data_IF_995828004028
#
_entry.id   IF_995828004028
#
_cell.length_a   1.000
_cell.length_b   1.000
_cell.length_c   1.000
_cell.angle_alpha   90.00
_cell.angle_beta   90.00
_cell.angle_gamma   90.00
#
_symmetry.space_group_name_H-M   'P 1'
#
loop_
_entity.id
_entity.type
_entity.pdbx_description
1 polymer ?
#
# COMPACT_ATOMS: atom_id res chain seq x y z
N UNK A 1 -17.08 13.55 16.93
CA UNK A 1 -16.40 12.87 17.48
C UNK A 1 -17.02 12.12 18.82
N UNK A 2 -17.11 10.77 18.70
CA UNK A 2 -17.54 9.79 19.45
C UNK A 2 -17.10 8.52 19.92
N UNK A 3 -15.54 8.67 20.65
CA UNK A 3 -14.60 7.65 20.73
C UNK A 3 -14.30 7.30 19.73
N UNK A 4 -14.39 6.05 18.65
CA UNK A 4 -13.85 5.64 17.58
C UNK A 4 -14.80 6.48 16.53
N UNK A 5 -15.58 7.27 16.71
CA UNK A 5 -16.28 7.52 15.48
C UNK A 5 -16.74 8.91 15.79
N UNK A 6 -16.23 9.26 14.02
CA UNK A 6 -16.39 10.64 13.53
C UNK A 6 -17.09 10.99 12.71
N UNK A 7 -17.60 12.06 12.52
CA UNK A 7 -18.76 12.25 11.60
C UNK A 7 -18.59 13.40 10.60
N UNK A 8 -18.25 13.42 9.51
CA UNK A 8 -18.05 14.38 8.47
C UNK A 8 -19.56 15.01 7.55
N UNK A 9 -19.58 16.12 7.78
CA UNK A 9 -20.62 16.98 6.84
C UNK A 9 -20.65 16.80 5.49
N UNK A 10 -19.15 16.86 5.20
CA UNK A 10 -19.52 16.15 3.48
C UNK A 10 -19.60 14.64 3.46
N UNK A 11 -20.60 14.72 2.30
CA UNK A 11 -21.60 13.73 1.69
C UNK A 11 -21.07 12.95 0.70
N UNK A 12 -20.88 13.84 -0.27
CA UNK A 12 -20.14 13.66 -1.56
C UNK A 12 -18.93 12.97 -2.19
N UNK A 13 -18.18 13.11 -1.18
CA UNK A 13 -16.22 12.76 -1.52
C UNK A 13 -15.89 11.21 -0.66
N UNK A 14 -16.91 10.65 -0.43
CA UNK A 14 -16.66 9.46 0.31
C UNK A 14 -17.46 8.35 -0.09
N UNK A 15 -16.73 7.51 -0.64
CA UNK A 15 -17.33 5.62 -1.14
C UNK A 15 -17.34 5.03 0.65
N UNK A 16 -18.45 3.74 0.81
CA UNK A 16 -18.30 2.71 1.33
C UNK A 16 -17.36 2.50 1.50
N UNK A 17 -16.66 1.58 2.83
CA UNK A 17 -15.08 0.94 2.65
C UNK A 17 -14.27 1.89 2.37
N UNK A 18 -14.20 3.43 1.99
CA UNK A 18 -13.17 3.77 1.52
C UNK A 18 -12.32 4.19 3.01
N UNK A 19 -10.85 3.85 3.21
CA UNK A 19 -9.94 4.36 3.39
C UNK A 19 -10.07 6.13 3.71
N UNK A 20 -9.82 6.86 4.40
CA UNK A 20 -9.47 8.01 4.86
C UNK A 20 -8.34 8.75 5.98
N UNK A 21 -7.45 9.39 5.96
CA UNK A 21 -7.02 10.08 6.43
C UNK A 21 -7.52 11.40 7.35
N UNK A 22 -8.13 11.29 8.67
CA UNK A 22 -8.60 11.86 10.02
C UNK A 22 -7.95 12.69 10.51
N UNK A 23 -7.83 14.04 10.47
CA UNK A 23 -7.18 15.00 11.58
C UNK A 23 -5.89 15.35 11.12
N UNK A 24 -5.75 16.62 11.84
CA UNK A 24 -4.14 16.84 11.21
C UNK A 24 -3.05 16.06 11.54
N UNK A 25 -3.42 14.78 12.10
CA UNK A 25 -2.58 13.72 12.56
C UNK A 25 -2.15 12.30 11.69
N UNK A 26 -3.65 12.80 10.74
CA UNK A 26 -3.70 11.27 9.91
C UNK A 26 -4.16 10.20 10.18
N UNK A 27 -4.82 10.14 11.61
CA UNK A 27 -5.02 8.44 12.06
C UNK A 27 -6.02 8.05 10.47
N UNK A 28 -5.66 6.83 10.91
CA UNK A 28 -6.32 5.63 9.84
C UNK A 28 -7.77 5.93 10.03
N UNK A 29 -8.95 5.72 8.93
CA UNK A 29 -10.02 5.29 9.42
C UNK A 29 -10.87 4.57 8.15
N UNK A 30 -12.04 4.42 8.24
CA UNK A 30 -12.61 3.65 7.36
C UNK A 30 -14.05 3.89 7.52
N UNK A 31 -14.83 4.64 5.85
CA UNK A 31 -16.01 4.86 5.88
C UNK A 31 -17.07 3.63 6.00
N UNK A 32 -17.74 3.99 7.56
CA UNK A 32 -18.81 2.79 7.70
C UNK A 32 -20.12 2.91 7.29
N UNK A 33 -20.30 4.33 7.56
CA UNK A 33 -21.84 4.76 6.46
C UNK A 33 -21.58 6.35 5.55
N UNK A 34 -22.32 6.04 4.53
CA UNK A 34 -22.89 7.42 4.02
C UNK A 34 -24.19 7.70 4.18
N UNK A 35 -24.71 8.84 4.57
CA UNK A 35 -25.81 9.53 4.64
C UNK A 35 -26.09 10.87 3.85
N UNK A 36 -27.40 11.64 3.53
CA UNK A 36 -27.97 12.61 2.97
C UNK A 36 -26.55 13.43 3.45
N UNK A 37 -26.84 13.32 4.75
CA UNK A 37 -26.83 15.15 5.56
C UNK A 37 -24.95 14.54 6.35
N UNK A 38 -24.63 13.37 6.55
CA UNK A 38 -23.02 13.24 7.15
C UNK A 38 -22.65 11.74 6.52
N UNK A 39 -21.31 11.57 6.89
CA UNK A 39 -20.36 10.67 6.46
C UNK A 39 -20.41 10.00 7.86
N UNK A 40 -20.18 9.08 8.49
CA UNK A 40 -19.73 8.29 9.47
C UNK A 40 -18.37 7.27 9.30
N UNK A 41 -17.18 7.70 9.83
CA UNK A 41 -16.29 7.09 9.92
C UNK A 41 -15.55 6.58 11.21
N UNK A 42 -15.14 5.46 11.14
CA UNK A 42 -14.59 4.16 11.98
C UNK A 42 -13.12 5.16 12.14
N UNK A 43 -12.65 5.67 13.25
CA UNK A 43 -11.10 5.32 13.15
C UNK A 43 -10.44 4.06 13.97
N UNK A 44 -9.67 3.92 13.30
CA UNK A 44 -8.56 2.84 14.00
C UNK A 44 -7.31 2.64 15.17
N UNK A 45 -7.28 4.16 15.16
CA UNK A 45 -6.62 4.84 16.40
C UNK A 45 -7.15 5.61 17.25
N UNK A 46 -6.38 6.20 18.61
CA UNK A 46 -6.90 7.23 19.60
C UNK A 46 -7.47 8.39 19.40
N UNK A 47 -8.73 8.78 18.94
CA UNK A 47 -9.17 9.90 19.03
C UNK A 47 -8.68 11.05 19.66
N UNK A 48 -8.32 10.94 20.48
CA UNK A 48 -7.88 12.25 22.01
C UNK A 48 -7.30 13.38 21.56
N UNK A 49 -7.67 14.16 21.46
CA UNK A 49 -7.56 15.58 21.00
C UNK A 49 -7.01 15.70 19.44
N UNK A 50 -8.27 14.97 18.93
CA UNK A 50 -9.28 15.74 17.81
C UNK A 50 -10.04 16.69 17.83
N UNK A 51 -10.01 17.74 16.77
CA UNK A 51 -11.03 18.81 17.36
C UNK A 51 -12.20 18.65 16.39
N UNK A 52 -13.14 19.70 16.02
CA UNK A 52 -13.81 19.53 15.34
C UNK A 52 -13.63 20.52 14.09
N UNK A 53 -13.63 20.45 13.10
CA UNK A 53 -13.70 21.43 11.93
C UNK A 53 -11.98 20.63 11.00
N UNK A 54 -11.17 19.88 11.30
CA UNK A 54 -10.10 19.21 11.35
C UNK A 54 -10.26 18.29 9.74
N UNK A 55 -9.27 18.66 8.65
CA UNK A 55 -9.82 17.78 7.61
C UNK A 55 -9.87 16.37 7.78
N UNK A 56 -10.76 15.66 6.84
CA UNK A 56 -11.06 13.97 6.43
C UNK A 56 -10.56 13.96 5.01
N UNK A 57 -9.48 13.26 4.74
CA UNK A 57 -8.98 13.06 3.52
C UNK A 57 -9.39 11.68 3.09
N UNK A 58 -9.81 11.90 1.71
CA UNK A 58 -10.49 10.98 1.16
C UNK A 58 -9.55 10.11 0.64
N UNK A 59 -9.03 8.84 0.53
CA UNK A 59 -7.94 8.36 -0.50
C UNK A 59 -7.88 7.68 -1.40
N UNK A 60 -9.44 7.34 -1.75
CA UNK A 60 -10.31 7.26 -3.29
C UNK A 60 -10.63 5.21 -3.40
N UNK A 61 -9.83 4.97 -2.56
CA UNK A 61 -9.79 3.10 -2.45
C UNK A 61 -10.14 3.03 -0.91
N UNK A 62 -10.50 1.18 -0.76
CA UNK A 62 -10.93 0.79 0.38
C UNK A 62 -9.19 0.76 0.86
N UNK A 63 -9.13 -0.11 2.16
CA UNK A 63 -8.14 -0.40 3.12
C UNK A 63 -7.37 -1.57 2.09
N UNK A 64 -6.31 -1.53 1.76
CA UNK A 64 -5.70 -2.46 0.90
C UNK A 64 -4.05 -2.68 1.32
N UNK A 65 -3.27 -4.10 1.43
CA UNK A 65 -2.10 -4.60 1.84
C UNK A 65 -1.31 -4.64 0.74
N UNK A 66 0.17 -3.99 1.23
CA UNK A 66 1.02 -3.75 -0.09
C UNK A 66 1.86 -5.03 -0.06
N UNK A 67 2.06 -5.50 -1.18
CA UNK A 67 2.27 -7.04 -0.97
C UNK A 67 3.57 -6.84 -1.86
N UNK A 68 4.68 -7.15 -1.11
CA UNK A 68 6.07 -7.56 -1.61
C UNK A 68 7.09 -8.08 -0.96
N UNK A 69 8.18 -8.16 -1.35
CA UNK A 69 9.20 -9.12 -0.55
C UNK A 69 9.84 -8.22 0.52
N UNK A 70 10.01 -9.45 1.46
CA UNK A 70 10.18 -8.58 3.23
C UNK A 70 8.85 -9.14 3.66
N UNK A 71 7.57 -8.84 3.24
CA UNK A 71 6.36 -9.16 3.97
C UNK A 71 6.10 -10.54 4.98
N UNK A 72 6.77 -11.50 4.43
CA UNK A 72 7.18 -12.43 5.49
C UNK A 72 8.10 -12.82 6.56
N UNK A 73 7.58 -13.25 7.36
CA UNK A 73 8.32 -13.12 9.30
C UNK A 73 8.36 -11.60 9.95
N UNK A 74 7.82 -10.64 8.73
CA UNK A 74 7.26 -9.58 9.75
C UNK A 74 5.77 -9.96 10.57
N UNK A 75 5.47 -9.09 11.84
CA UNK A 75 4.68 -9.37 12.49
C UNK A 75 3.96 -7.87 12.61
N UNK A 76 2.63 -7.47 11.85
CA UNK A 76 1.80 -6.14 11.47
C UNK A 76 0.57 -6.47 12.47
N UNK A 77 0.61 -5.32 12.82
CA UNK A 77 -0.53 -4.52 13.31
C UNK A 77 -2.18 -4.61 11.98
N UNK A 78 -3.55 -4.05 12.95
CA UNK A 78 -4.47 -5.04 11.91
C UNK A 78 -4.58 -3.30 10.69
N UNK A 79 -3.46 -2.49 10.90
CA UNK A 79 -3.41 -1.33 9.66
C UNK A 79 -1.92 -1.72 8.97
N UNK A 80 -1.61 -2.78 9.00
CA UNK A 80 -0.37 -3.07 8.12
C UNK A 80 0.87 -2.42 8.58
N UNK A 81 0.86 -1.72 9.96
CA UNK A 81 2.41 -1.39 10.16
C UNK A 81 2.78 -2.37 11.17
N UNK A 82 4.21 -2.29 10.95
CA UNK A 82 5.38 -3.70 10.90
C UNK A 82 6.12 -2.89 12.40
N UNK A 83 5.41 -4.29 13.26
CA UNK A 83 5.34 -3.94 15.01
C UNK A 83 7.15 -3.69 15.06
N UNK A 84 8.33 -4.42 14.86
CA UNK A 84 9.07 -4.05 15.34
C UNK A 84 9.80 -2.97 14.86
N UNK A 85 9.50 -1.71 13.47
CA UNK A 85 9.37 -0.51 13.14
C UNK A 85 8.80 0.58 14.21
N UNK A 86 8.02 -0.01 14.95
CA UNK A 86 7.32 0.76 15.38
C UNK A 86 7.75 1.01 16.75
N UNK A 87 8.32 -0.28 17.03
CA UNK A 87 8.69 -0.28 18.15
C UNK A 87 10.41 0.44 18.58
N UNK A 88 11.03 0.86 17.60
CA UNK A 88 12.29 1.57 16.53
C UNK A 88 12.01 3.14 17.13
N UNK A 89 10.75 3.29 16.50
CA UNK A 89 10.41 4.40 16.31
C UNK A 89 9.51 5.46 17.70
N UNK A 90 8.62 4.65 17.84
CA UNK A 90 8.08 4.95 19.13
C UNK A 90 8.27 4.20 20.48
N UNK A 91 9.07 3.48 20.97
CA UNK A 91 9.29 3.01 21.90
C UNK A 91 8.15 2.00 22.51
N UNK A 92 7.71 1.86 23.80
CA UNK A 92 6.58 0.85 24.14
C UNK A 92 5.53 1.30 23.94
N UNK A 93 5.47 2.37 23.42
CA UNK A 93 3.83 2.73 23.16
C UNK A 93 3.77 3.47 21.58
N UNK A 94 2.65 3.18 20.81
CA UNK A 94 2.28 3.34 19.48
C UNK A 94 2.14 4.53 19.44
N UNK A 95 2.84 5.57 19.20
CA UNK A 95 2.14 7.10 18.95
C UNK A 95 1.23 6.64 17.56
N UNK A 96 -0.01 7.62 17.91
CA UNK A 96 -1.15 7.88 16.75
C UNK A 96 -0.34 8.45 15.43
N UNK A 97 -1.12 8.27 14.72
CA UNK A 97 -0.60 8.72 13.07
C UNK A 97 0.37 7.94 12.35
N UNK A 98 1.21 7.29 13.26
CA UNK A 98 2.81 7.06 12.87
C UNK A 98 2.51 6.45 11.21
N UNK A 99 3.15 6.78 10.16
CA UNK A 99 2.71 6.82 9.12
C UNK A 99 4.23 6.04 8.68
N UNK A 100 4.23 4.68 8.88
CA UNK A 100 5.39 3.16 8.96
C UNK A 100 4.99 2.89 7.53
N UNK A 101 5.99 2.54 6.45
CA UNK A 101 6.08 1.43 5.10
C UNK A 101 5.61 0.40 5.69
N UNK A 102 5.02 -0.59 5.42
CA UNK A 102 4.86 -1.89 5.75
C UNK A 102 5.89 -2.46 4.95
N UNK A 103 6.58 -2.52 4.01
CA UNK A 103 7.90 -2.41 3.42
C UNK A 103 9.22 -2.15 3.81
N UNK A 104 10.55 -3.00 3.72
CA UNK A 104 11.68 -1.80 4.08
C UNK A 104 11.86 -1.39 2.37
N UNK A 105 11.60 0.42 2.12
CA UNK A 105 12.34 0.82 1.09
C UNK A 105 13.63 0.51 0.34
N UNK A 106 14.22 0.52 1.45
CA UNK A 106 15.87 0.58 1.65
C UNK A 106 16.84 -0.91 1.54
N UNK A 107 16.17 -2.08 1.66
CA UNK A 107 16.66 -2.72 1.70
C UNK A 107 16.72 -3.57 -0.05
N UNK A 108 17.80 -3.88 0.16
CA UNK A 108 18.04 -4.52 -1.56
C UNK A 108 18.16 -5.89 -1.58
N UNK A 109 17.06 -6.68 -2.31
CA UNK A 109 16.87 -8.09 -2.96
C UNK A 109 17.57 -8.33 -4.03
N UNK A 110 18.24 -9.87 -4.02
CA UNK A 110 18.78 -10.11 -5.41
C UNK A 110 17.61 -10.81 -6.22
N UNK A 111 17.72 -9.88 -7.28
CA UNK A 111 16.66 -10.41 -8.39
C UNK A 111 16.70 -11.34 -9.47
N UNK A 112 15.98 -12.23 -9.61
CA UNK A 112 16.29 -12.43 -11.19
C UNK A 112 15.32 -12.68 -12.39
N UNK A 113 15.38 -11.95 -13.38
CA UNK A 113 14.35 -11.67 -14.58
C UNK A 113 14.05 -13.26 -15.15
N UNK A 114 12.54 -12.98 -14.95
CA UNK A 114 11.98 -14.24 -15.66
C UNK A 114 11.60 -14.18 -17.38
N UNK A 115 11.49 -12.74 -17.76
CA UNK A 115 10.98 -12.30 -19.09
C UNK A 115 12.21 -11.53 -19.63
N UNK A 116 12.37 -11.23 -21.06
CA UNK A 116 12.92 -10.56 -21.70
C UNK A 116 12.44 -9.36 -22.74
N UNK A 117 13.04 -8.53 -23.13
CA UNK A 117 12.44 -7.14 -23.94
C UNK A 117 11.70 -8.25 -25.30
N UNK A 118 10.71 -7.87 -25.66
CA UNK A 118 10.11 -8.36 -26.69
C UNK A 118 8.65 -9.95 -26.23
N UNK A 119 9.02 -10.36 -25.07
CA UNK A 119 7.81 -10.89 -24.19
C UNK A 119 6.90 -10.17 -24.20
N UNK A 120 5.60 -10.75 -24.10
CA UNK A 120 4.75 -10.64 -23.63
C UNK A 120 4.09 -10.81 -22.28
N UNK A 121 3.67 -10.01 -21.57
CA UNK A 121 3.07 -10.24 -20.06
C UNK A 121 1.40 -10.14 -20.14
N UNK A 122 0.85 -10.54 -19.68
CA UNK A 122 -0.62 -10.52 -19.04
C UNK A 122 -0.81 -10.33 -17.61
N UNK A 123 -1.92 -10.36 -17.43
CA UNK A 123 -2.11 -9.95 -16.02
C UNK A 123 -2.09 -11.15 -15.34
N UNK A 124 -1.33 -10.98 -14.24
CA UNK A 124 -0.83 -12.22 -12.97
C UNK A 124 0.29 -12.83 -13.77
N UNK A 125 0.84 -12.56 -14.57
CA UNK A 125 2.35 -13.48 -15.24
C UNK A 125 3.39 -12.94 -14.26
N UNK A 126 4.22 -13.76 -13.84
CA UNK A 126 5.79 -13.30 -13.67
C UNK A 126 6.77 -12.43 -14.27
N UNK A 127 6.98 -11.46 -13.77
CA UNK A 127 8.51 -11.40 -14.49
C UNK A 127 9.29 -11.03 -13.79
N UNK A 128 9.26 -11.44 -12.33
CA UNK A 128 10.54 -11.60 -11.71
C UNK A 128 10.50 -12.25 -10.34
N UNK A 129 11.67 -12.50 -9.98
CA UNK A 129 11.63 -13.41 -8.72
C UNK A 129 12.98 -13.17 -7.68
N UNK A 130 12.74 -13.10 -6.43
CA UNK A 130 13.75 -13.14 -5.99
C UNK A 130 13.67 -13.66 -4.49
N UNK A 131 15.27 -14.16 -4.03
CA UNK A 131 15.00 -14.97 -2.36
C UNK A 131 14.41 -14.05 -1.57
N UNK A 132 13.06 -14.61 -0.77
CA UNK A 132 12.16 -13.93 0.51
C UNK A 132 13.02 -14.62 1.81
N UNK A 133 13.23 -15.71 1.75
CA UNK A 133 13.89 -16.79 2.89
C UNK A 133 14.52 -17.53 2.68
N UNK A 134 15.30 -18.83 3.13
CA UNK A 134 15.80 -19.87 2.39
C UNK A 134 14.66 -20.69 1.97
N UNK A 135 13.63 -20.88 2.07
CA UNK A 135 12.60 -21.87 1.92
C UNK A 135 12.19 -21.10 0.93
N UNK A 136 11.46 -20.15 0.82
CA UNK A 136 10.56 -18.98 0.02
C UNK A 136 11.01 -18.06 -1.07
N UNK A 137 10.87 -18.29 -2.46
CA UNK A 137 11.00 -17.68 -2.97
C UNK A 137 9.74 -17.09 -3.87
N UNK A 138 10.09 -15.11 -3.31
CA UNK A 138 9.12 -14.23 -4.21
C UNK A 138 8.75 -14.21 -5.47
N UNK A 139 7.51 -14.14 -6.55
CA UNK A 139 7.66 -13.82 -7.50
C UNK A 139 6.77 -12.75 -7.87
N UNK A 140 7.26 -11.84 -7.82
CA UNK A 140 6.94 -10.13 -8.95
C UNK A 140 5.78 -11.08 -9.61
N UNK A 141 5.10 -10.46 -9.62
CA UNK A 141 3.64 -10.85 -10.82
C UNK A 141 2.84 -9.32 -10.94
N UNK A 142 2.45 -9.16 -12.47
CA UNK A 142 1.79 -7.97 -13.15
C UNK A 142 0.40 -8.41 -12.62
N UNK A 143 0.36 -6.95 -12.13
CA UNK A 143 -0.96 -6.61 -11.69
C UNK A 143 -2.31 -7.06 -11.84
N UNK A 144 -2.94 -8.08 -11.50
CA UNK A 144 -4.15 -8.37 -12.06
C UNK A 144 -5.02 -7.40 -12.73
N UNK A 145 -5.17 -5.92 -12.29
CA UNK A 145 -5.93 -4.43 -13.20
C UNK A 145 -4.96 -4.13 -14.15
N UNK A 146 -3.65 -4.44 -14.85
CA UNK A 146 -2.75 -4.20 -15.81
C UNK A 146 -3.22 -4.73 -16.86
N UNK A 147 -3.24 -4.52 -17.85
CA UNK A 147 -4.12 -4.25 -19.30
C UNK A 147 -2.41 -5.09 -20.02
N UNK A 148 -1.60 -5.56 -19.35
CA UNK A 148 -0.58 -6.48 -20.12
C UNK A 148 0.19 -5.92 -20.85
N UNK A 149 1.06 -6.42 -21.84
CA UNK A 149 1.85 -5.32 -23.00
C UNK A 149 3.12 -6.32 -23.26
N UNK A 150 3.78 -5.47 -24.45
CA UNK A 150 5.32 -6.04 -24.60
C UNK A 150 5.89 -5.62 -24.10
N UNK A 151 7.27 -6.52 -23.07
CA UNK A 151 8.02 -6.11 -22.57
C UNK A 151 9.52 -4.92 -23.42
N UNK A 152 9.22 -4.27 -23.25
CA UNK A 152 10.04 -3.03 -23.91
C UNK A 152 11.36 -2.95 -23.31
N UNK A 153 11.68 -3.31 -21.92
CA UNK A 153 13.20 -2.57 -21.46
C UNK A 153 13.13 -3.82 -20.33
N UNK A 154 13.79 -4.13 -19.74
CA UNK A 154 14.60 -5.20 -18.70
C UNK A 154 15.40 -4.59 -17.70
N UNK A 155 15.48 -4.56 -16.77
CA UNK A 155 16.90 -4.56 -15.75
C UNK A 155 17.64 -6.10 -16.08
N UNK A 156 18.68 -5.79 -15.41
CA UNK A 156 20.14 -6.97 -15.81
C UNK A 156 19.86 -8.17 -14.00
N UNK A 157 19.51 -9.19 -13.81
CA UNK A 157 20.46 -10.01 -12.59
C UNK A 157 20.77 -8.84 -11.65
N UNK A 158 20.64 -8.55 -10.63
CA UNK A 158 21.41 -8.25 -9.29
C UNK A 158 19.86 -7.45 -8.03
N UNK A 159 20.56 -6.39 -7.27
CA UNK A 159 20.25 -6.17 -6.12
C UNK A 159 19.54 -5.02 -6.35
N UNK A 160 18.29 -4.80 -6.08
CA UNK A 160 17.33 -3.97 -6.34
C UNK A 160 16.39 -3.53 -4.75
N UNK A 161 15.62 -2.72 -4.61
CA UNK A 161 14.96 -2.23 -3.58
C UNK A 161 13.67 -2.44 -4.11
N UNK A 162 12.71 -1.89 -3.41
CA UNK A 162 11.03 -2.45 -3.74
C UNK A 162 10.52 -1.29 -4.59
N UNK A 163 11.35 -0.17 -4.59
CA UNK A 163 11.11 1.12 -5.44
C UNK A 163 11.87 1.53 -6.91
N UNK A 164 12.82 0.12 -7.31
CA UNK A 164 13.35 0.15 -8.21
C UNK A 164 12.79 -0.46 -9.34
N UNK A 165 12.67 0.38 -10.70
CA UNK A 165 12.02 -0.10 -12.03
C UNK A 165 12.48 -1.39 -12.45
N UNK A 166 12.15 -2.64 -12.30
CA UNK A 166 13.50 -3.39 -12.92
C UNK A 166 12.61 -4.27 -14.72
N UNK A 167 11.07 -3.86 -15.17
CA UNK A 167 10.67 -3.76 -16.49
C UNK A 167 9.98 -2.74 -16.61
N UNK A 168 9.86 -2.59 -18.14
CA UNK A 168 8.85 -1.57 -18.35
C UNK A 168 8.14 -2.56 -19.69
N UNK A 169 7.13 -2.24 -19.39
CA UNK A 169 5.63 -3.06 -20.53
C UNK A 169 4.91 -1.78 -21.16
N UNK A 170 4.89 -2.12 -22.47
CA UNK A 170 4.13 -1.04 -23.67
C UNK A 170 2.87 -1.77 -24.13
N UNK A 171 1.81 -1.23 -22.80
CA UNK A 171 0.16 -1.54 -22.85
C UNK A 171 -0.18 -1.54 -24.56
N UNK A 172 -1.40 -2.24 -24.78
CA UNK A 172 -2.05 -2.23 -26.34
C UNK A 172 -2.33 -0.47 -26.73
N UNK A 173 -2.36 0.20 -25.79
CA UNK A 173 -2.99 1.73 -26.21
C UNK A 173 -1.71 2.70 -26.09
N UNK A 174 -0.76 1.97 -26.42
CA UNK A 174 0.46 2.71 -26.15
C UNK A 174 1.10 3.61 -24.94
N UNK A 175 0.12 3.14 -23.60
CA UNK A 175 0.60 3.80 -22.67
C UNK A 175 1.74 2.91 -21.86
N UNK A 176 3.21 3.42 -21.33
CA UNK A 176 4.06 2.65 -20.62
C UNK A 176 3.86 2.12 -19.24
N UNK A 177 3.82 0.99 -18.69
CA UNK A 177 3.70 0.68 -17.47
C UNK A 177 4.93 0.22 -16.62
N UNK A 178 5.78 0.84 -15.64
CA UNK A 178 6.78 0.23 -14.95
C UNK A 178 6.26 -0.43 -13.83
N UNK A 179 7.51 -1.19 -14.04
CA UNK A 179 7.37 -2.71 -12.64
C UNK A 179 8.64 -2.73 -12.08
#
# INVERSE_FOLDING_TARGET
VNGPVVKVADTKSFAMQEMVYVGKKRLIGEVIRVQSDFTTIQVYEGTTGLMPDEPVISTGAPMSATLGPGIINNIFDGIERPLKKLEEVSGAFIADGADISSLDTEKKYPVTMTVKTGDKLSAGDIYCTCPETPLITHKCMLSPLSKGGEVIWTAENGDYTINDVVAKIKAPNGAVEEL
#
